data_IF_286595716144
#
_entry.id   IF_286595716144
#
_cell.length_a   1.000
_cell.length_b   1.000
_cell.length_c   1.000
_cell.angle_alpha   90.00
_cell.angle_beta   90.00
_cell.angle_gamma   90.00
#
_symmetry.space_group_name_H-M   'P 1'
#
loop_
_entity.id
_entity.type
_entity.pdbx_description
1 polymer ?
#
# COMPACT_ATOMS: atom_id res chain seq x y z
N UNK A 1 17.10 22.68 8.34
CA UNK A 1 16.45 21.28 8.66
C UNK A 1 15.00 21.71 8.40
N UNK A 2 14.26 22.75 8.23
CA UNK A 2 12.54 22.59 8.06
C UNK A 2 12.07 22.08 7.48
N UNK A 3 12.78 21.66 5.82
CA UNK A 3 12.14 21.12 4.70
C UNK A 3 11.59 19.36 5.09
N UNK A 4 12.52 18.76 6.31
CA UNK A 4 12.22 17.52 6.82
C UNK A 4 10.52 17.70 7.57
N UNK A 5 10.66 18.62 8.38
CA UNK A 5 9.65 18.73 9.44
C UNK A 5 8.51 19.19 8.80
N UNK A 6 8.31 19.64 7.59
CA UNK A 6 7.14 20.07 6.25
C UNK A 6 6.61 19.04 6.00
N UNK A 7 7.51 18.01 5.14
CA UNK A 7 7.15 16.53 4.78
C UNK A 7 6.27 16.07 5.70
N UNK A 8 7.11 15.92 7.19
CA UNK A 8 6.30 14.69 7.74
C UNK A 8 5.08 15.49 8.26
N UNK A 9 4.65 16.79 8.24
CA UNK A 9 3.52 16.90 8.54
C UNK A 9 2.60 16.54 7.53
N UNK A 10 2.84 16.90 5.80
CA UNK A 10 2.19 16.40 4.96
C UNK A 10 1.58 14.90 5.13
N UNK A 11 2.72 13.84 5.84
CA UNK A 11 2.27 12.78 5.88
C UNK A 11 1.60 12.42 6.59
N UNK A 12 1.06 13.22 7.86
CA UNK A 12 0.50 12.95 9.13
C UNK A 12 -0.97 13.42 8.60
N UNK A 13 -1.33 14.26 8.13
CA UNK A 13 -1.87 15.10 7.44
C UNK A 13 -2.92 14.16 6.70
N UNK A 14 -2.05 13.67 5.58
CA UNK A 14 -2.26 12.55 4.51
C UNK A 14 -3.23 11.34 5.20
N UNK A 15 -2.21 10.63 6.08
CA UNK A 15 -2.80 9.91 7.24
C UNK A 15 -3.66 10.31 7.93
N UNK A 16 -4.20 11.07 8.47
CA UNK A 16 -5.42 11.03 9.20
C UNK A 16 -6.45 11.15 8.30
N UNK A 17 -6.20 12.41 7.12
CA UNK A 17 -7.35 11.73 6.26
C UNK A 17 -7.75 10.56 5.76
N UNK A 18 -6.58 9.61 5.11
CA UNK A 18 -7.19 8.52 4.78
C UNK A 18 -7.89 7.62 5.93
N UNK A 19 -7.58 7.71 7.52
CA UNK A 19 -8.56 6.59 8.19
C UNK A 19 -9.44 7.48 8.21
N UNK A 20 -9.29 8.85 8.14
CA UNK A 20 -10.97 8.92 8.23
C UNK A 20 -12.15 8.74 6.87
N UNK A 21 -11.40 8.74 6.14
CA UNK A 21 -12.05 8.46 4.72
C UNK A 21 -12.40 7.10 4.79
N UNK A 22 -11.51 5.98 5.72
CA UNK A 22 -11.92 4.69 5.32
C UNK A 22 -12.59 4.52 6.27
N UNK A 23 -12.84 4.90 7.40
CA UNK A 23 -14.02 5.35 8.40
C UNK A 23 -15.43 5.27 8.19
N UNK A 24 -15.11 7.10 6.98
CA UNK A 24 -16.96 6.96 6.51
C UNK A 24 -16.69 6.24 4.93
N UNK A 25 -15.81 5.21 4.89
CA UNK A 25 -16.15 4.66 3.86
C UNK A 25 -16.98 3.10 4.53
N UNK A 26 -15.98 2.32 5.62
CA UNK A 26 -16.89 1.75 6.73
C UNK A 26 -18.70 2.02 7.03
N UNK A 27 -18.44 3.31 7.65
CA UNK A 27 -20.48 3.99 7.72
C UNK A 27 -20.50 3.78 6.52
N UNK A 28 -20.39 3.76 5.13
CA UNK A 28 -21.30 3.89 4.39
C UNK A 28 -21.67 2.23 3.97
N UNK A 29 -20.59 1.44 4.18
CA UNK A 29 -20.66 0.19 3.71
C UNK A 29 -21.91 -0.69 4.59
N UNK A 30 -21.89 -0.20 5.93
CA UNK A 30 -22.78 -0.60 6.54
C UNK A 30 -24.10 0.02 6.71
N UNK A 31 -24.48 1.46 6.20
CA UNK A 31 -25.79 2.15 5.31
C UNK A 31 -25.79 1.24 4.39
N UNK A 32 -25.04 1.04 3.55
CA UNK A 32 -25.31 0.46 2.21
C UNK A 32 -26.22 -1.41 2.54
N UNK A 33 -25.81 -1.98 3.48
CA UNK A 33 -26.25 -3.00 3.65
C UNK A 33 -27.17 -3.12 4.72
N UNK A 34 -28.23 -1.94 4.76
CA UNK A 34 -29.28 -1.85 5.59
C UNK A 34 -30.53 -2.04 4.16
N UNK A 35 -31.46 -2.99 4.13
CA UNK A 35 -32.28 -3.44 3.15
C UNK A 35 -33.12 -2.28 3.15
N UNK A 36 -33.78 -1.57 2.02
CA UNK A 36 -34.71 -0.27 2.46
C UNK A 36 -36.15 -1.24 2.58
N UNK A 37 -36.39 -2.31 2.38
CA UNK A 37 -37.25 -3.65 2.67
C UNK A 37 -37.07 -3.65 4.20
N UNK A 38 -36.56 -2.88 5.26
CA UNK A 38 -36.65 -3.48 6.93
C UNK A 38 -37.54 -2.34 7.05
N UNK A 39 -37.32 -1.08 6.43
CA UNK A 39 -37.66 0.32 7.48
C UNK A 39 -39.35 0.65 7.20
N UNK A 40 -40.69 -0.32 6.12
CA UNK A 40 -41.66 0.47 6.37
C UNK A 40 -42.22 -0.62 5.98
N UNK A 41 -43.21 -1.09 6.82
CA UNK A 41 -44.50 -2.05 6.48
C UNK A 41 -45.53 -1.44 6.14
N UNK A 42 -46.54 -1.80 5.26
CA UNK A 42 -47.93 -1.64 4.80
C UNK A 42 -47.75 -0.12 4.53
N UNK A 43 -48.23 0.43 3.01
CA UNK A 43 -49.43 -0.45 2.34
C UNK A 43 -48.98 -0.05 0.30
N UNK A 44 -50.37 -0.85 0.02
CA UNK A 44 -50.40 -0.98 -1.20
C UNK A 44 -51.15 -0.31 -2.13
N UNK A 45 -51.20 0.95 -2.84
CA UNK A 45 -51.29 1.67 -3.57
C UNK A 45 -51.06 1.94 -5.06
N UNK A 46 -51.52 1.56 -6.15
CA UNK A 46 -50.85 1.71 -7.40
C UNK A 46 -51.50 3.12 -8.19
N UNK A 47 -50.43 3.67 -8.72
CA UNK A 47 -50.71 4.30 -9.95
C UNK A 47 -49.19 4.67 -10.85
N UNK A 48 -49.90 4.46 -12.47
CA UNK A 48 -48.73 4.53 -13.66
C UNK A 48 -49.61 4.74 -14.61
N UNK A 49 -49.24 5.40 -15.75
CA UNK A 49 -47.82 6.36 -16.53
C UNK A 49 -48.13 7.51 -16.56
N UNK A 50 -48.05 8.40 -17.09
CA UNK A 50 -47.25 8.52 -18.60
C UNK A 50 -47.30 10.09 -18.60
N UNK A 51 -45.78 10.68 -19.77
CA UNK A 51 -45.59 9.67 -21.08
C UNK A 51 -44.38 10.82 -21.38
N UNK A 52 -43.23 10.12 -22.26
CA UNK A 52 -42.01 10.70 -22.87
C UNK A 52 -40.95 11.32 -22.64
N UNK A 53 -39.81 11.05 -23.24
CA UNK A 53 -39.68 10.52 -24.44
C UNK A 53 -38.49 10.29 -24.98
N UNK A 54 -38.34 10.07 -26.41
CA UNK A 54 -36.22 9.66 -27.02
C UNK A 54 -35.57 10.85 -27.23
N UNK A 55 -34.81 10.36 -27.43
CA UNK A 55 -33.79 8.86 -27.20
C UNK A 55 -32.36 9.59 -27.32
N UNK A 56 -31.69 8.74 -28.03
CA UNK A 56 -30.35 7.68 -29.00
C UNK A 56 -28.97 7.46 -28.74
N UNK A 57 -28.24 6.47 -28.93
CA UNK A 57 -27.40 5.93 -28.55
C UNK A 57 -26.10 6.68 -29.35
N UNK A 58 -24.66 6.54 -29.32
CA UNK A 58 -24.16 6.11 -30.33
C UNK A 58 -22.42 5.98 -29.63
N UNK A 59 -21.81 5.12 -29.45
CA UNK A 59 -19.92 5.18 -29.39
C UNK A 59 -19.00 5.28 -29.07
N UNK A 60 -18.31 4.38 -28.67
CA UNK A 60 -16.70 4.58 -28.10
C UNK A 60 -15.72 4.71 -29.54
N UNK A 61 -14.56 5.71 -29.29
CA UNK A 61 -13.55 5.23 -30.07
C UNK A 61 -12.75 5.21 -29.12
N UNK A 62 -11.69 4.21 -29.30
CA UNK A 62 -10.25 4.04 -28.65
C UNK A 62 -9.25 4.66 -29.89
N UNK A 63 -8.78 5.87 -29.02
CA UNK A 63 -7.34 6.11 -30.02
C UNK A 63 -6.02 6.28 -28.58
N UNK A 64 -4.88 5.74 -29.08
CA UNK A 64 -3.94 5.84 -28.79
C UNK A 64 -3.12 6.73 -29.34
N UNK A 65 -2.42 7.72 -28.30
CA UNK A 65 -0.32 8.59 -28.71
C UNK A 65 0.18 8.41 -27.63
N UNK A 66 1.47 8.15 -28.18
CA UNK A 66 2.39 7.87 -27.65
C UNK A 66 3.33 9.18 -28.14
N UNK A 67 4.05 10.15 -27.38
CA UNK A 67 5.37 10.51 -27.13
C UNK A 67 6.33 10.58 -26.10
N UNK A 68 7.45 10.61 -26.04
CA UNK A 68 8.13 9.79 -24.68
C UNK A 68 9.46 10.99 -25.15
N UNK A 69 10.69 11.27 -23.89
CA UNK A 69 12.00 11.20 -23.80
C UNK A 69 11.88 13.20 -24.27
N UNK A 70 12.55 13.80 -23.10
CA UNK A 70 13.62 14.19 -23.09
C UNK A 70 14.43 14.58 -21.80
N UNK A 71 16.01 14.77 -21.64
CA UNK A 71 16.85 14.76 -20.10
C UNK A 71 17.71 16.02 -20.20
N UNK A 72 18.37 15.32 -19.22
CA UNK A 72 19.44 16.25 -18.34
C UNK A 72 18.74 17.08 -17.15
N UNK A 73 19.73 16.91 -16.08
CA UNK A 73 20.89 16.28 -15.51
C UNK A 73 22.05 16.90 -14.55
N UNK A 74 21.80 16.62 -13.51
CA UNK A 74 23.13 16.95 -12.55
C UNK A 74 23.65 15.85 -11.78
N UNK A 75 24.88 15.29 -11.88
CA UNK A 75 25.47 14.25 -10.74
C UNK A 75 26.07 14.62 -9.15
N UNK A 76 25.52 14.35 -8.16
CA UNK A 76 26.18 14.33 -6.62
C UNK A 76 26.74 13.58 -6.21
N UNK A 77 27.94 12.79 -6.59
CA UNK A 77 28.16 11.26 -5.72
C UNK A 77 28.34 11.27 -4.14
N UNK A 78 27.77 10.27 -3.09
CA UNK A 78 28.63 9.75 -2.19
C UNK A 78 28.30 8.34 -2.01
N UNK A 79 29.39 7.67 -1.56
CA UNK A 79 29.01 5.97 -1.12
C UNK A 79 27.80 6.12 0.37
N UNK A 80 26.89 5.26 -0.47
CA UNK A 80 26.42 4.45 0.78
C UNK A 80 26.69 3.17 0.12
N UNK A 81 26.93 1.96 0.69
CA UNK A 81 27.10 0.63 0.08
C UNK A 81 25.71 0.39 0.36
N UNK A 82 24.75 0.49 -0.65
CA UNK A 82 23.93 -0.72 -0.86
C UNK A 82 24.55 -1.96 -0.72
N UNK A 83 24.39 -2.94 0.28
CA UNK A 83 23.92 -4.07 -0.25
C UNK A 83 22.89 -4.68 -1.11
N UNK A 84 22.90 -4.96 -2.55
CA UNK A 84 21.95 -5.23 -3.54
C UNK A 84 20.83 -6.25 -2.45
N UNK A 85 19.55 -5.78 -2.16
CA UNK A 85 18.79 -6.40 -1.49
C UNK A 85 17.94 -7.36 -2.16
N UNK A 86 18.93 -8.34 -2.91
CA UNK A 86 18.22 -9.45 -4.12
C UNK A 86 16.94 -10.20 -3.53
N UNK A 87 16.46 -10.72 -4.12
CA UNK A 87 15.00 -11.96 -4.13
C UNK A 87 16.21 -12.91 -3.08
N UNK A 88 15.76 -13.89 -2.05
CA UNK A 88 16.74 -14.83 -1.22
C UNK A 88 17.13 -14.18 -0.31
N UNK A 89 17.40 -12.86 -0.12
CA UNK A 89 17.97 -12.34 1.41
C UNK A 89 16.89 -12.34 2.25
N UNK A 90 17.17 -12.37 3.69
CA UNK A 90 16.68 -11.85 4.19
C UNK A 90 16.95 -10.23 4.89
N UNK A 91 15.71 -9.70 5.18
CA UNK A 91 15.70 -8.57 5.22
C UNK A 91 14.59 -7.95 6.66
N UNK A 92 14.97 -6.66 7.16
CA UNK A 92 14.08 -6.07 8.19
C UNK A 92 13.23 -4.81 7.55
N UNK A 93 11.70 -4.77 7.73
CA UNK A 93 10.58 -4.27 7.58
C UNK A 93 10.82 -3.10 8.45
N UNK A 94 10.91 -1.82 8.38
CA UNK A 94 10.79 -0.59 9.05
C UNK A 94 9.29 0.23 8.86
N UNK A 95 9.24 0.77 10.03
CA UNK A 95 7.93 1.28 10.22
C UNK A 95 7.80 2.64 8.86
N UNK A 96 6.22 2.59 8.01
CA UNK A 96 5.87 3.41 7.31
C UNK A 96 5.67 5.23 8.13
N UNK A 97 5.37 4.85 9.28
CA UNK A 97 4.46 6.18 9.83
C UNK A 97 5.62 6.64 10.97
N UNK A 98 6.13 5.66 11.86
CA UNK A 98 7.61 5.90 12.27
C UNK A 98 8.96 6.25 12.02
N UNK A 99 9.36 6.79 12.20
CA UNK A 99 11.38 7.09 11.40
C UNK A 99 11.48 5.96 12.76
N UNK A 100 12.62 4.44 11.71
CA UNK A 100 13.73 4.42 12.33
C UNK A 100 13.34 2.87 13.40
N UNK A 101 12.17 2.83 13.42
CA UNK A 101 11.25 2.13 14.24
C UNK A 101 11.11 0.38 13.26
N UNK A 102 11.82 -1.10 13.46
CA UNK A 102 11.94 -1.92 13.08
C UNK A 102 10.51 -2.52 13.46
N UNK A 103 9.39 -2.95 12.34
CA UNK A 103 8.41 -3.72 12.42
C UNK A 103 8.26 -5.44 12.67
N UNK A 104 9.16 -5.99 11.76
CA UNK A 104 9.18 -7.37 11.71
C UNK A 104 10.58 -7.49 10.25
N UNK A 105 10.90 -8.71 10.88
CA UNK A 105 11.89 -9.22 10.10
C UNK A 105 11.14 -10.31 8.82
N UNK A 106 11.65 -10.64 7.66
CA UNK A 106 11.32 -10.38 6.41
C UNK A 106 12.17 -11.09 5.83
N UNK A 107 11.56 -11.97 4.17
CA UNK A 107 12.47 -12.31 2.76
C UNK A 107 11.95 -11.41 1.53
N UNK A 108 13.01 -11.57 1.32
CA UNK A 108 12.86 -10.90 -0.14
C UNK A 108 12.20 -11.96 -1.25
N UNK A 109 11.14 -11.54 -1.84
CA UNK A 109 10.51 -12.90 -2.72
C UNK A 109 10.51 -12.06 -3.84
N UNK A 110 9.93 -10.90 -4.43
CA UNK A 110 10.44 -10.75 -5.59
C UNK A 110 10.60 -8.98 -5.81
N UNK A 111 11.80 -8.50 -6.57
CA UNK A 111 11.98 -6.81 -6.80
C UNK A 111 11.78 -7.01 -8.10
N UNK A 112 11.31 -7.38 -8.92
CA UNK A 112 10.95 -6.99 -10.54
C UNK A 112 9.51 -6.08 -10.15
N UNK A 113 10.35 -4.83 -10.52
CA UNK A 113 8.58 -3.97 -10.48
C UNK A 113 7.66 -4.47 -11.73
N UNK A 114 7.62 -4.93 -12.51
CA UNK A 114 6.61 -5.99 -13.19
C UNK A 114 5.83 -7.07 -12.57
N UNK A 115 6.28 -7.35 -11.28
CA UNK A 115 5.84 -8.76 -10.39
C UNK A 115 4.78 -8.75 -10.09
N UNK A 116 4.15 -9.49 -9.27
CA UNK A 116 2.94 -9.05 -8.77
C UNK A 116 2.44 -9.70 -7.56
N UNK A 117 2.46 -9.18 -6.32
CA UNK A 117 1.34 -9.50 -5.29
C UNK A 117 0.25 -9.05 -5.01
N UNK A 118 -1.00 -10.07 -4.52
CA UNK A 118 -2.13 -10.22 -5.05
C UNK A 118 -2.65 -9.91 -5.80
N UNK A 119 -2.27 -10.40 -7.39
CA UNK A 119 -2.42 -10.02 -8.57
C UNK A 119 -2.24 -8.45 -9.14
N UNK A 120 -1.95 -7.69 -8.09
CA UNK A 120 -1.42 -6.29 -8.02
C UNK A 120 -0.18 -6.18 -8.45
N UNK A 121 0.57 -5.01 -9.50
CA UNK A 121 1.84 -5.23 -9.70
C UNK A 121 2.79 -4.20 -8.55
N UNK A 122 3.56 -4.66 -8.93
CA UNK A 122 4.77 -3.87 -7.35
C UNK A 122 4.77 -2.35 -7.49
N UNK A 123 5.42 -1.98 -8.58
CA UNK A 123 6.22 -0.96 -9.33
C UNK A 123 7.50 -0.85 -8.42
N UNK A 124 7.99 -0.02 -8.92
CA UNK A 124 9.71 0.86 -8.86
C UNK A 124 9.77 1.05 -7.57
N UNK A 125 8.56 1.51 -7.00
CA UNK A 125 9.16 1.93 -5.46
C UNK A 125 9.09 1.04 -3.97
N UNK A 126 9.17 -0.38 -4.86
CA UNK A 126 8.43 -1.60 -3.73
C UNK A 126 9.06 -2.82 -4.55
N UNK A 127 9.29 -3.68 -3.07
CA UNK A 127 9.54 -5.33 -3.19
C UNK A 127 8.40 -5.84 -2.88
N UNK A 128 8.24 -6.92 -3.44
CA UNK A 128 7.58 -8.46 -2.63
C UNK A 128 8.25 -8.84 -1.68
N UNK A 129 7.75 -9.07 0.15
CA UNK A 129 8.38 -9.56 1.21
C UNK A 129 7.57 -10.22 1.53
N UNK A 130 7.91 -11.77 1.97
CA UNK A 130 7.29 -12.74 2.74
C UNK A 130 7.68 -11.97 4.38
N UNK A 131 6.65 -11.70 5.38
CA UNK A 131 6.63 -11.07 6.82
C UNK A 131 6.95 -12.60 7.50
N UNK A 132 8.24 -12.89 8.23
CA UNK A 132 8.70 -13.95 8.69
C UNK A 132 8.39 -13.81 10.35
N UNK A 133 8.69 -12.55 10.95
CA UNK A 133 8.72 -12.28 12.43
C UNK A 133 7.69 -11.17 12.29
N UNK A 134 6.93 -10.75 13.17
CA UNK A 134 6.55 -9.32 13.32
C UNK A 134 6.92 -9.04 15.08
N UNK A 135 7.44 -7.62 15.20
CA UNK A 135 8.10 -7.03 16.40
C UNK A 135 7.12 -5.86 16.78
N UNK A 136 6.21 -5.69 16.00
CA UNK A 136 5.64 -4.54 16.55
C UNK A 136 3.76 -5.04 15.47
N UNK A 137 2.96 -6.13 16.56
CA UNK A 137 1.70 -6.63 15.55
C UNK A 137 1.07 -5.93 15.28
N UNK A 138 0.68 -4.79 16.02
CA UNK A 138 -0.29 -3.98 15.76
C UNK A 138 0.25 -2.99 14.23
N UNK A 139 1.17 -3.04 13.85
CA UNK A 139 1.82 -1.62 13.00
C UNK A 139 1.10 -2.03 11.72
N UNK A 140 -0.02 -0.94 11.15
CA UNK A 140 -0.64 -1.08 10.07
C UNK A 140 0.99 -0.92 8.40
N UNK A 141 -0.26 -2.08 7.65
CA UNK A 141 0.96 -2.81 6.25
C UNK A 141 1.20 -1.28 5.77
N UNK A 142 2.68 -1.20 4.98
CA UNK A 142 2.64 -0.54 4.13
C UNK A 142 1.75 -0.45 2.64
N UNK A 143 0.90 -1.45 2.02
CA UNK A 143 -0.11 -1.77 1.29
C UNK A 143 -1.34 -2.99 2.02
N UNK A 144 -2.29 -1.89 3.40
CA UNK A 144 -3.18 -2.47 3.17
C UNK A 144 -3.89 -3.65 2.10
N UNK A 145 -4.67 -4.26 2.13
CA UNK A 145 -6.17 -4.97 1.69
C UNK A 145 -7.04 -4.99 2.30
N UNK A 146 -7.85 -5.48 1.97
CA UNK A 146 -9.51 -5.45 2.74
C UNK A 146 -9.11 -7.14 3.41
N UNK A 147 -7.95 -7.98 2.99
CA UNK A 147 -8.02 -9.13 3.84
C UNK A 147 -6.70 -9.44 5.02
N UNK A 148 -5.65 -8.05 4.51
CA UNK A 148 -4.38 -7.84 5.45
C UNK A 148 -4.56 -6.79 6.22
N UNK A 149 -4.45 -6.05 7.29
CA UNK A 149 -4.26 -4.87 7.62
C UNK A 149 -3.08 -4.63 8.33
N UNK A 150 -2.54 -5.33 9.61
CA UNK A 150 -1.49 -5.24 10.30
C UNK A 150 -0.65 -5.61 9.93
N UNK A 151 1.14 -6.01 10.65
CA UNK A 151 2.09 -6.64 10.51
C UNK A 151 1.81 -8.10 10.73
N UNK A 152 1.01 -8.59 12.07
CA UNK A 152 0.83 -9.72 12.69
C UNK A 152 -0.15 -10.61 11.18
N UNK A 153 -1.16 -9.95 10.63
CA UNK A 153 -1.99 -10.70 9.16
C UNK A 153 -0.90 -11.06 8.12
N UNK A 154 0.09 -10.16 8.39
CA UNK A 154 1.03 -10.56 7.01
C UNK A 154 1.73 -11.54 7.41
N UNK A 155 2.43 -12.13 8.66
CA UNK A 155 2.65 -13.40 9.36
C UNK A 155 3.24 -14.56 8.24
N UNK A 156 3.66 -15.07 7.41
CA UNK A 156 3.60 -16.49 6.61
C UNK A 156 3.44 -15.92 5.76
N UNK A 157 2.37 -14.62 5.19
CA UNK A 157 1.92 -14.26 4.24
C UNK A 157 2.83 -13.46 3.07
N UNK A 158 2.57 -13.13 1.68
CA UNK A 158 3.10 -12.06 1.05
C UNK A 158 2.82 -10.71 1.29
N UNK A 159 2.89 -9.57 1.29
CA UNK A 159 2.99 -7.93 1.16
C UNK A 159 4.11 -7.59 0.44
N UNK A 160 3.76 -6.31 -0.09
CA UNK A 160 4.48 -4.84 -0.79
C UNK A 160 5.13 -3.96 -0.08
N UNK A 161 6.37 -4.02 0.34
CA UNK A 161 7.05 -3.02 1.13
C UNK A 161 7.94 -2.00 0.62
N UNK A 162 7.79 -0.84 0.37
CA UNK A 162 8.73 0.61 0.05
C UNK A 162 10.58 -0.27 0.36
N UNK A 163 10.94 -0.14 -1.19
CA UNK A 163 12.53 -0.63 -1.11
C UNK A 163 13.08 0.44 0.76
N UNK A 164 12.94 1.52 0.19
CA UNK A 164 13.73 2.79 1.17
C UNK A 164 13.75 2.77 2.59
N UNK A 165 12.32 2.05 3.02
CA UNK A 165 12.36 1.43 4.00
C UNK A 165 12.41 -0.13 4.65
N UNK A 166 13.17 -1.28 3.75
CA UNK A 166 13.76 -1.82 4.24
C UNK A 166 15.51 -2.11 4.55
N UNK A 167 15.58 -2.55 5.17
CA UNK A 167 16.99 -3.03 5.87
C UNK A 167 17.71 -4.04 5.65
N UNK A 168 18.92 -4.36 5.20
CA UNK A 168 19.62 -5.58 5.31
C UNK A 168 19.23 -6.41 6.45
N UNK A 169 18.86 -8.02 6.79
CA UNK A 169 19.38 -8.61 8.36
C UNK A 169 20.82 -8.64 8.54
N UNK A 170 21.28 -7.59 9.13
CA UNK A 170 22.81 -7.24 10.07
C UNK A 170 23.29 -8.62 10.02
N UNK A 171 23.97 -9.20 9.75
CA UNK A 171 24.67 -10.63 10.30
C UNK A 171 25.75 -10.01 11.29
N UNK A 172 25.15 -9.92 12.83
CA UNK A 172 26.25 -9.78 13.69
C UNK A 172 27.58 -10.76 14.19
N UNK A 173 28.22 -10.72 12.85
CA UNK A 173 29.47 -11.41 13.12
C UNK A 173 30.41 -11.30 14.74
N UNK A 174 29.32 -11.80 15.57
CA UNK A 174 30.28 -11.79 16.70
C UNK A 174 31.58 -12.16 17.04
N UNK A 175 32.50 -10.89 17.27
CA UNK A 175 34.04 -10.82 16.95
C UNK A 175 34.09 -12.45 18.39
N UNK A 176 34.64 -13.21 17.88
CA UNK A 176 35.10 -14.57 18.71
C UNK A 176 36.43 -14.02 19.58
N UNK A 177 35.83 -13.72 21.04
CA UNK A 177 36.93 -13.72 22.14
C UNK A 177 38.02 -14.28 21.36
N UNK A 178 38.87 -13.66 21.11
CA UNK A 178 40.88 -14.38 21.31
C UNK A 178 41.53 -14.51 22.54
N UNK A 179 41.91 -15.75 22.82
CA UNK A 179 42.20 -16.92 24.10
C UNK A 179 43.74 -15.96 24.46
#
# INVERSE_FOLDING_TARGET
MVVKSHYKKIIKECQVNMMEMNQRLAQLEERSSSCVCCLNGSQLHKASPNSGNASNNHDVPSTSKTVAHHENGSPVSRPRVEEVLGNGKACRLLSWYNDDEVVADAVIVDTNPKGKCHGVPIGFGAYKVTVTVSHVDDAPLFKQSSVLKTVYDAVGTFTTWNKDLILPAISTSIPTPTC
#
